data_IF_792920678298
#
_entry.id   IF_792920678298
#
_cell.length_a   1.000
_cell.length_b   1.000
_cell.length_c   1.000
_cell.angle_alpha   90.00
_cell.angle_beta   90.00
_cell.angle_gamma   90.00
#
_symmetry.space_group_name_H-M   'P 1'
#
loop_
_entity.id
_entity.type
_entity.pdbx_description
1 polymer ?
#
# COMPACT_ATOMS: atom_id res chain seq x y z
N UNK A 1 13.96 2.86 -47.89
CA UNK A 1 14.39 1.65 -47.54
C UNK A 1 14.53 1.57 -45.89
N UNK A 2 14.13 2.09 -45.00
CA UNK A 2 13.08 0.27 -44.83
C UNK A 2 14.06 -0.34 -43.75
N UNK A 3 13.45 -0.50 -42.28
CA UNK A 3 13.57 -0.93 -41.01
C UNK A 3 14.97 -1.96 -41.01
N UNK A 4 15.37 -2.33 -39.93
CA UNK A 4 14.64 -2.54 -38.85
C UNK A 4 15.32 -2.21 -37.49
N UNK A 5 13.99 -1.94 -37.08
CA UNK A 5 14.39 -2.40 -34.96
C UNK A 5 14.22 -3.52 -34.83
N UNK A 6 14.90 -3.78 -33.99
CA UNK A 6 14.19 -4.90 -32.78
C UNK A 6 15.05 -5.13 -31.36
N UNK A 7 14.97 -4.29 -30.10
CA UNK A 7 14.53 -4.71 -28.63
C UNK A 7 15.98 -4.97 -28.14
N UNK A 8 16.81 -3.80 -27.73
CA UNK A 8 17.27 -4.06 -26.35
C UNK A 8 16.66 -4.31 -25.17
N UNK A 9 16.50 -5.05 -24.84
CA UNK A 9 15.80 -5.77 -23.64
C UNK A 9 15.78 -4.70 -22.46
N UNK A 10 14.62 -3.91 -22.31
CA UNK A 10 14.38 -2.72 -21.28
C UNK A 10 14.23 -3.92 -20.37
N UNK A 11 15.49 -4.24 -19.20
CA UNK A 11 15.15 -4.51 -17.52
C UNK A 11 14.56 -3.03 -17.19
N UNK A 12 13.13 -3.44 -16.52
CA UNK A 12 12.69 -1.91 -15.66
C UNK A 12 13.91 -1.05 -15.24
N UNK A 13 13.25 -0.25 -15.90
CA UNK A 13 13.67 1.20 -15.07
C UNK A 13 12.61 2.33 -15.63
N UNK A 14 11.70 2.39 -14.46
CA UNK A 14 10.96 3.89 -14.35
C UNK A 14 11.97 5.07 -14.03
N UNK A 15 11.83 5.69 -14.87
CA UNK A 15 12.51 6.67 -14.59
C UNK A 15 12.91 8.16 -15.67
N UNK A 16 11.74 8.96 -15.20
CA UNK A 16 11.56 10.22 -15.58
C UNK A 16 10.85 11.08 -14.72
N UNK A 17 11.32 11.98 -13.75
CA UNK A 17 10.62 13.51 -13.10
C UNK A 17 9.42 13.32 -12.08
N UNK A 18 10.00 13.82 -10.57
CA UNK A 18 9.17 15.04 -10.15
C UNK A 18 9.59 15.02 -8.48
N UNK A 19 10.37 16.17 -8.41
CA UNK A 19 11.36 16.71 -6.91
C UNK A 19 10.70 16.26 -5.60
N UNK A 20 9.24 16.58 -6.26
CA UNK A 20 8.47 15.93 -5.41
C UNK A 20 7.08 14.96 -6.03
N UNK A 21 7.56 13.92 -6.31
CA UNK A 21 6.43 12.94 -6.98
C UNK A 21 5.80 11.81 -6.37
N UNK A 22 4.69 10.93 -6.87
CA UNK A 22 4.09 9.96 -6.00
C UNK A 22 5.05 9.12 -6.75
N UNK A 23 5.61 8.01 -5.59
CA UNK A 23 6.31 6.89 -6.16
C UNK A 23 5.79 5.92 -7.14
N UNK A 24 5.15 5.88 -7.54
CA UNK A 24 4.19 4.94 -8.57
C UNK A 24 3.56 4.12 -7.79
N UNK A 25 2.52 3.19 -8.51
CA UNK A 25 1.94 2.39 -7.98
C UNK A 25 3.02 0.87 -7.07
N UNK A 26 2.91 1.07 -6.07
CA UNK A 26 3.59 -0.30 -5.66
C UNK A 26 2.94 -1.43 -5.74
N UNK A 27 3.87 -2.79 -6.21
CA UNK A 27 3.08 -3.93 -6.13
C UNK A 27 2.35 -4.81 -5.31
N UNK A 28 1.12 -5.21 -4.92
CA UNK A 28 0.64 -5.49 -4.24
C UNK A 28 1.05 -6.77 -4.16
N UNK A 29 1.17 -7.14 -2.71
CA UNK A 29 1.81 -8.56 -2.50
C UNK A 29 0.97 -9.77 -3.17
N UNK A 30 1.80 -10.73 -3.39
CA UNK A 30 1.26 -12.02 -3.88
C UNK A 30 0.19 -12.60 -3.64
N UNK A 31 -0.51 -12.80 -4.61
CA UNK A 31 -1.76 -13.33 -4.02
C UNK A 31 -3.17 -12.58 -3.75
N UNK A 32 -2.51 -10.90 -3.39
CA UNK A 32 -3.63 -9.98 -3.08
C UNK A 32 -4.60 -9.27 -4.56
N UNK A 33 -5.43 -8.44 -3.63
CA UNK A 33 -6.07 -7.85 -5.18
C UNK A 33 -6.57 -6.76 -4.20
N UNK A 34 -7.13 -5.52 -4.75
CA UNK A 34 -7.57 -4.06 -4.15
C UNK A 34 -8.73 -4.60 -3.53
N UNK A 35 -9.57 -5.42 -4.17
CA UNK A 35 -10.74 -6.03 -3.57
C UNK A 35 -10.56 -6.92 -2.42
N UNK A 36 -9.92 -7.64 -2.38
CA UNK A 36 -9.13 -8.25 -1.14
C UNK A 36 -8.21 -7.08 0.12
N UNK A 37 -8.05 -6.66 -0.43
CA UNK A 37 -6.84 -5.36 0.93
C UNK A 37 -8.58 -4.97 1.76
N UNK A 38 -9.32 -4.26 0.25
CA UNK A 38 -10.57 -3.38 0.86
C UNK A 38 -11.40 -3.97 1.76
N UNK A 39 -11.66 -5.64 1.44
CA UNK A 39 -12.57 -6.38 2.81
C UNK A 39 -11.62 -6.65 3.72
N UNK A 40 -10.24 -6.72 4.07
CA UNK A 40 -9.85 -6.58 4.93
C UNK A 40 -9.83 -5.48 6.10
N UNK A 41 -9.38 -4.55 5.26
CA UNK A 41 -9.58 -3.24 5.79
C UNK A 41 -11.02 -2.86 6.18
N UNK A 42 -11.97 -3.11 6.08
CA UNK A 42 -13.74 -3.01 6.27
C UNK A 42 -13.48 -3.78 7.14
N UNK A 43 -12.88 -4.84 7.33
CA UNK A 43 -13.15 -6.23 8.43
C UNK A 43 -12.23 -5.26 9.96
N UNK A 44 -10.92 -4.42 9.60
CA UNK A 44 -10.73 -4.34 10.92
C UNK A 44 -11.40 -2.87 11.12
N UNK A 45 -11.88 -1.86 10.44
CA UNK A 45 -12.66 -0.92 10.56
C UNK A 45 -13.89 -1.37 11.64
N UNK A 46 -14.63 -2.43 11.22
CA UNK A 46 -15.74 -3.25 12.05
C UNK A 46 -15.40 -2.94 13.44
N UNK A 47 -14.43 -4.10 13.68
CA UNK A 47 -13.03 -4.58 14.61
C UNK A 47 -13.35 -3.19 15.59
N UNK A 48 -13.06 -1.58 15.03
CA UNK A 48 -12.79 -0.74 15.83
C UNK A 48 -11.23 -0.45 15.93
N UNK A 49 -10.50 -1.24 15.10
CA UNK A 49 -9.08 -0.86 15.01
C UNK A 49 -8.47 0.76 14.78
N UNK A 50 -9.24 1.60 13.80
CA UNK A 50 -9.21 3.42 13.55
C UNK A 50 -8.68 3.38 15.15
N UNK A 51 -9.66 3.76 16.39
CA UNK A 51 -9.49 4.01 17.66
C UNK A 51 -8.12 3.64 17.96
N UNK A 52 -8.71 2.36 17.70
CA UNK A 52 -6.61 1.87 18.68
C UNK A 52 -5.55 2.85 17.59
N UNK A 53 -5.87 2.95 16.56
CA UNK A 53 -4.36 3.94 15.97
C UNK A 53 -4.58 4.73 16.46
N UNK A 54 -5.62 5.82 16.10
CA UNK A 54 -5.80 7.30 17.04
C UNK A 54 -5.40 7.70 18.61
N UNK A 55 -5.26 6.37 19.53
CA UNK A 55 -4.62 6.17 20.72
C UNK A 55 -3.55 5.89 20.78
N UNK A 56 -2.54 5.17 19.67
CA UNK A 56 -1.36 5.08 19.38
C UNK A 56 -0.85 6.42 18.73
N UNK A 57 -1.46 6.96 17.45
CA UNK A 57 -0.87 8.72 16.96
C UNK A 57 -0.64 9.52 18.53
N UNK A 58 -1.89 9.63 19.64
CA UNK A 58 -2.13 10.15 20.66
C UNK A 58 -0.65 9.99 21.66
N UNK A 59 -0.12 8.91 21.49
CA UNK A 59 1.02 8.63 22.31
C UNK A 59 0.77 7.54 23.29
N UNK A 60 -0.48 6.98 23.50
CA UNK A 60 -1.39 6.32 24.14
C UNK A 60 -0.18 4.88 23.99
N UNK A 61 -0.33 4.43 25.30
CA UNK A 61 0.55 3.19 25.33
C UNK A 61 -0.80 1.83 25.25
N UNK A 62 -0.21 1.15 23.94
CA UNK A 62 -1.52 0.10 23.95
C UNK A 62 -0.74 -1.31 24.38
N UNK A 63 -1.54 -1.94 24.87
CA UNK A 63 -1.31 -3.61 24.92
C UNK A 63 -0.93 -4.35 23.60
N UNK A 64 0.11 -5.38 23.43
CA UNK A 64 1.16 -6.23 22.79
C UNK A 64 -0.23 -6.56 20.95
N UNK A 65 -1.34 -6.94 21.95
CA UNK A 65 -2.33 -7.38 21.01
C UNK A 65 -3.13 -5.52 19.79
N UNK A 66 -3.21 -4.81 20.75
CA UNK A 66 -3.65 -3.40 20.11
C UNK A 66 -2.84 -3.20 19.66
N UNK A 67 -1.59 -3.44 19.63
CA UNK A 67 -0.06 -2.86 18.46
C UNK A 67 0.00 -3.48 17.68
N UNK A 68 -0.37 -4.89 17.74
CA UNK A 68 -0.51 -5.41 16.27
C UNK A 68 -1.31 -5.16 15.56
N UNK A 69 -3.00 -4.80 16.07
CA UNK A 69 -3.90 -4.58 15.18
C UNK A 69 -3.67 -3.49 14.56
N UNK A 70 -2.89 -2.35 15.04
CA UNK A 70 -2.50 -0.96 14.72
C UNK A 70 -1.68 -1.07 13.40
N UNK A 71 -0.50 -2.40 13.52
CA UNK A 71 0.28 -2.29 13.08
C UNK A 71 -0.18 -2.93 11.44
N UNK A 72 -0.91 -4.54 11.82
CA UNK A 72 -1.84 -4.84 10.83
C UNK A 72 -2.62 -3.97 9.61
N UNK A 73 -3.29 -2.58 10.29
CA UNK A 73 -4.16 -1.97 9.71
C UNK A 73 -3.42 -0.81 9.10
N UNK A 74 -2.05 0.09 9.46
CA UNK A 74 -1.01 0.40 8.51
C UNK A 74 -0.67 -0.34 7.71
N UNK A 75 0.06 -1.52 7.68
CA UNK A 75 0.55 -2.18 6.77
C UNK A 75 -0.54 -1.91 5.22
N UNK A 76 -1.57 -2.53 5.78
CA UNK A 76 -2.60 -2.73 5.00
C UNK A 76 -3.43 -1.64 4.19
N UNK A 77 -3.26 -0.55 5.08
CA UNK A 77 -3.36 1.07 4.53
C UNK A 77 -2.29 1.51 3.32
N UNK A 78 -0.96 0.94 3.71
CA UNK A 78 0.03 1.21 2.86
C UNK A 78 0.06 0.96 1.32
N UNK A 79 -0.49 -0.44 1.53
CA UNK A 79 -0.85 -1.07 0.33
C UNK A 79 -2.17 -0.69 -0.55
N UNK A 80 -3.40 -0.81 0.04
CA UNK A 80 -4.36 0.42 -0.67
C UNK A 80 -3.85 1.38 -1.13
N UNK A 81 -3.22 2.20 -0.27
CA UNK A 81 -2.62 3.52 -1.03
C UNK A 81 -1.63 3.61 -2.07
N UNK A 82 -0.51 2.52 -1.40
CA UNK A 82 0.73 2.33 -1.91
C UNK A 82 0.39 1.69 -3.82
N UNK A 83 -0.47 0.80 -4.14
CA UNK A 83 -1.26 0.52 -5.02
C UNK A 83 -1.72 1.23 -5.58
N UNK A 84 -2.62 2.22 -5.51
CA UNK A 84 -3.58 3.47 -5.78
C UNK A 84 -4.70 2.70 -5.96
N UNK A 85 -5.17 1.51 -5.02
CA UNK A 85 -6.75 0.97 -4.89
C UNK A 85 -8.03 1.75 -4.27
N UNK A 86 -7.52 3.12 -4.32
CA UNK A 86 -8.60 3.99 -4.25
C UNK A 86 -8.88 4.95 -5.09
N UNK A 87 -7.95 4.67 -6.02
CA UNK A 87 -8.60 5.77 -7.60
C UNK A 87 -9.15 5.05 -8.16
#
# INVERSE_FOLDING_TARGET
>A
MAALATAAALAGCAAQSAPYGDPGARALPAGQSCQSIRGELNKMDARGVPSKVEASTRGQKLNAAAQADVDRYNQMLNYYLGARCHV
#
